data_IF_267113537117
#
_entry.id   IF_267113537117
#
_cell.length_a   1.000
_cell.length_b   1.000
_cell.length_c   1.000
_cell.angle_alpha   90.00
_cell.angle_beta   90.00
_cell.angle_gamma   90.00
#
_symmetry.space_group_name_H-M   'P 1'
#
loop_
_entity.id
_entity.type
_entity.pdbx_description
1 polymer ?
#
# COMPACT_ATOMS: atom_id res chain seq x y z
N UNK A 1 16.00 35.60 -0.96
CA UNK A 1 16.19 34.88 -2.10
C UNK A 1 14.65 34.42 -1.56
N UNK A 2 13.76 35.36 -2.61
CA UNK A 2 12.49 35.35 -1.93
C UNK A 2 11.56 34.31 -2.90
N UNK A 3 10.81 33.52 -1.72
CA UNK A 3 10.01 32.44 -2.25
C UNK A 3 9.07 33.12 -2.83
N UNK A 4 8.76 32.16 -4.50
CA UNK A 4 7.85 32.61 -5.88
C UNK A 4 6.53 31.61 -5.76
N UNK A 5 5.98 32.39 -5.28
CA UNK A 5 4.32 31.75 -5.42
C UNK A 5 3.59 31.53 -6.39
N UNK A 6 3.47 29.86 -7.09
CA UNK A 6 2.67 29.68 -7.92
C UNK A 6 0.97 29.79 -7.79
N UNK A 7 0.58 31.06 -8.52
CA UNK A 7 -0.85 30.70 -8.53
C UNK A 7 -1.47 30.17 -9.54
N UNK A 8 -2.11 29.12 -9.19
CA UNK A 8 -2.25 28.46 -10.30
C UNK A 8 -4.32 29.15 -10.87
N UNK A 9 -4.28 29.32 -12.22
CA UNK A 9 -5.35 29.79 -12.92
C UNK A 9 -6.32 28.51 -13.18
N UNK A 10 -7.36 28.43 -12.25
CA UNK A 10 -8.49 27.93 -12.53
C UNK A 10 -9.33 27.96 -13.87
N UNK A 11 -9.53 27.10 -14.36
CA UNK A 11 -10.19 26.84 -16.17
C UNK A 11 -11.78 26.46 -15.98
N UNK A 12 -12.42 27.11 -16.08
CA UNK A 12 -13.72 27.30 -16.08
C UNK A 12 -14.33 26.03 -17.37
N UNK A 13 -14.75 25.39 -16.59
CA UNK A 13 -15.76 24.13 -17.24
C UNK A 13 -16.26 22.75 -16.44
N UNK A 14 -16.21 23.17 -15.45
CA UNK A 14 -17.33 21.92 -14.57
C UNK A 14 -18.63 21.88 -14.60
N UNK A 15 -19.24 21.49 -15.65
CA UNK A 15 -21.05 21.43 -15.40
C UNK A 15 -21.79 20.77 -14.21
N UNK A 16 -22.85 21.38 -13.60
CA UNK A 16 -23.35 20.99 -12.71
C UNK A 16 -23.90 19.48 -12.88
N UNK A 17 -24.01 19.01 -12.59
CA UNK A 17 -25.14 17.58 -13.11
C UNK A 17 -25.91 17.16 -11.86
N UNK A 18 -27.10 18.01 -11.95
CA UNK A 18 -28.59 17.62 -11.04
C UNK A 18 -28.58 16.32 -11.71
N UNK A 19 -28.98 15.41 -10.92
CA UNK A 19 -29.90 14.28 -10.50
C UNK A 19 -30.24 13.15 -9.33
N UNK A 20 -31.55 14.10 -8.74
CA UNK A 20 -32.61 13.49 -8.72
C UNK A 20 -32.23 12.81 -7.39
N UNK A 21 -32.96 13.11 -5.87
CA UNK A 21 -33.11 12.34 -4.56
C UNK A 21 -34.32 11.01 -5.38
N UNK A 22 -34.36 9.98 -4.92
CA UNK A 22 -34.84 9.12 -5.18
C UNK A 22 -35.38 8.71 -4.03
N UNK A 23 -36.36 9.11 -2.52
CA UNK A 23 -37.27 8.55 -1.82
C UNK A 23 -37.42 7.37 -1.88
N UNK A 24 -36.77 5.92 -1.24
CA UNK A 24 -37.31 4.84 -0.37
C UNK A 24 -37.48 4.52 0.58
N UNK A 25 -38.96 4.87 1.39
CA UNK A 25 -39.78 4.05 2.08
C UNK A 25 -39.72 2.95 2.45
N UNK A 26 -39.40 3.01 3.94
CA UNK A 26 -39.92 1.80 4.59
C UNK A 26 -39.49 0.20 4.55
N UNK A 27 -39.18 0.00 5.53
CA UNK A 27 -38.92 -1.65 5.70
C UNK A 27 -38.12 -1.85 7.27
N UNK A 28 -39.05 -2.57 8.29
CA UNK A 28 -37.96 -2.74 9.64
C UNK A 28 -36.82 -3.78 9.51
N UNK A 29 -35.84 -3.86 10.73
CA UNK A 29 -34.90 -4.37 10.63
C UNK A 29 -35.02 -5.79 11.09
N UNK A 30 -34.81 -6.79 9.80
CA UNK A 30 -34.95 -8.18 10.55
C UNK A 30 -33.47 -8.11 10.60
N UNK A 31 -33.51 -8.67 12.06
CA UNK A 31 -32.44 -9.04 12.81
C UNK A 31 -31.24 -9.76 12.17
N UNK A 32 -30.31 -9.88 11.39
CA UNK A 32 -29.20 -10.81 10.87
C UNK A 32 -29.00 -10.81 11.91
N UNK A 33 -28.39 -12.04 12.56
CA UNK A 33 -27.80 -12.65 13.47
C UNK A 33 -26.85 -13.20 12.77
N UNK A 34 -26.01 -12.28 12.31
CA UNK A 34 -24.84 -12.80 11.67
C UNK A 34 -24.31 -13.91 12.33
N UNK A 35 -24.46 -15.48 12.31
CA UNK A 35 -23.85 -16.87 12.74
C UNK A 35 -21.91 -16.34 12.58
N UNK A 36 -21.57 -15.97 13.47
CA UNK A 36 -19.92 -15.71 13.85
C UNK A 36 -19.49 -16.88 13.61
N UNK A 37 -17.96 -17.17 13.08
CA UNK A 37 -17.32 -18.69 12.76
C UNK A 37 -17.07 -19.43 13.67
N UNK A 38 -17.15 -19.05 14.88
CA UNK A 38 -17.29 -19.58 16.76
C UNK A 38 -18.18 -20.60 16.80
N UNK A 39 -19.46 -20.80 16.76
CA UNK A 39 -20.48 -21.40 17.31
C UNK A 39 -20.49 -22.95 16.47
N UNK A 40 -19.43 -23.38 15.29
CA UNK A 40 -19.02 -24.74 14.91
C UNK A 40 -18.38 -25.56 15.63
N UNK A 41 -17.58 -25.00 17.13
CA UNK A 41 -16.54 -25.73 17.67
C UNK A 41 -16.97 -26.33 18.70
N UNK A 42 -18.35 -26.42 19.12
CA UNK A 42 -18.52 -26.88 21.02
C UNK A 42 -19.47 -28.02 20.72
N UNK A 43 -19.78 -28.66 19.09
CA UNK A 43 -19.52 -30.38 19.07
C UNK A 43 -18.24 -31.49 18.77
N UNK A 44 -17.65 -31.04 18.98
CA UNK A 44 -16.16 -31.74 19.06
C UNK A 44 -15.81 -32.27 20.50
N UNK A 45 -16.18 -33.80 20.63
CA UNK A 45 -15.61 -34.63 21.76
C UNK A 45 -14.25 -34.82 22.14
N UNK A 46 -14.14 -34.84 23.76
CA UNK A 46 -12.42 -34.15 24.32
C UNK A 46 -11.36 -34.52 23.19
N UNK A 47 -11.51 -35.84 22.52
CA UNK A 47 -10.60 -36.39 21.64
C UNK A 47 -10.26 -35.90 21.17
N UNK A 48 -11.55 -35.46 19.84
CA UNK A 48 -11.53 -34.81 18.51
C UNK A 48 -10.96 -33.05 18.96
N UNK A 49 -10.91 -32.38 19.86
CA UNK A 49 -9.89 -31.50 20.15
C UNK A 49 -8.69 -31.30 20.32
N UNK A 50 -8.60 -32.57 21.27
CA UNK A 50 -6.85 -33.11 21.67
C UNK A 50 -6.12 -33.35 20.33
N UNK A 51 -6.81 -34.09 19.35
CA UNK A 51 -6.07 -34.78 18.27
C UNK A 51 -6.01 -33.42 17.08
N UNK A 52 -6.89 -32.48 16.98
CA UNK A 52 -7.06 -31.78 16.24
C UNK A 52 -5.59 -30.56 16.91
N UNK A 53 -5.71 -30.63 17.79
CA UNK A 53 -4.50 -29.47 18.53
C UNK A 53 -3.39 -30.06 17.94
N UNK A 54 -3.27 -31.13 18.54
CA UNK A 54 -1.96 -32.09 18.19
C UNK A 54 -1.03 -31.91 17.26
N UNK A 55 -2.58 -31.86 16.12
CA UNK A 55 -2.31 -31.93 14.74
C UNK A 55 -1.83 -30.93 13.94
N UNK A 56 -2.06 -29.98 14.97
CA UNK A 56 -1.86 -28.39 14.47
C UNK A 56 -0.60 -27.84 14.98
N UNK A 57 -0.06 -28.24 16.13
CA UNK A 57 1.20 -28.52 17.09
C UNK A 57 2.34 -28.88 16.04
N UNK A 58 1.94 -30.24 15.55
CA UNK A 58 3.29 -30.66 14.58
C UNK A 58 3.03 -29.95 13.64
N UNK A 59 2.32 -29.25 12.93
CA UNK A 59 2.38 -28.93 11.43
C UNK A 59 2.67 -27.33 11.74
N UNK A 60 3.19 -26.72 12.95
CA UNK A 60 3.48 -25.82 13.34
C UNK A 60 4.80 -25.65 13.63
N UNK A 61 5.44 -26.85 14.41
CA UNK A 61 7.10 -27.30 13.95
C UNK A 61 7.77 -26.76 12.61
N UNK A 62 6.81 -27.52 11.53
CA UNK A 62 7.63 -27.28 10.11
C UNK A 62 7.11 -26.33 9.40
N UNK A 63 6.00 -25.75 9.99
CA UNK A 63 5.60 -23.85 9.54
C UNK A 63 6.04 -22.59 10.40
N UNK A 64 7.62 -22.82 10.17
CA UNK A 64 8.07 -21.34 9.85
C UNK A 64 7.65 -20.84 9.19
N UNK A 65 6.91 -20.07 8.96
CA UNK A 65 6.71 -19.05 7.98
C UNK A 65 7.74 -18.62 7.55
N UNK A 66 8.30 -18.60 6.31
CA UNK A 66 9.52 -17.71 5.75
C UNK A 66 9.58 -16.19 6.14
N UNK A 67 10.37 -16.01 7.05
CA UNK A 67 10.66 -14.24 7.39
C UNK A 67 10.64 -13.82 5.98
N UNK A 68 9.23 -13.13 5.54
CA UNK A 68 9.43 -12.36 4.37
C UNK A 68 10.08 -11.15 5.03
N UNK A 69 10.96 -10.81 4.19
CA UNK A 69 11.72 -9.45 4.59
C UNK A 69 10.79 -8.43 4.47
N UNK A 70 10.64 -8.18 5.21
CA UNK A 70 9.18 -7.54 5.62
C UNK A 70 9.40 -5.71 4.41
N UNK A 71 8.92 -6.10 3.94
CA UNK A 71 8.80 -5.28 2.13
C UNK A 71 8.32 -3.88 2.77
N UNK A 72 9.10 -3.25 4.21
CA UNK A 72 8.66 -2.03 4.55
C UNK A 72 9.65 -1.15 3.53
N UNK A 73 8.52 -0.10 2.91
CA UNK A 73 9.57 1.15 2.12
C UNK A 73 10.43 1.85 2.93
N UNK A 74 11.33 2.26 1.97
CA UNK A 74 12.88 2.47 3.21
C UNK A 74 12.26 4.23 3.67
N UNK A 75 12.82 4.18 4.72
CA UNK A 75 12.39 5.74 5.28
C UNK A 75 12.69 7.16 4.65
N UNK A 76 11.95 8.24 4.35
CA UNK A 76 13.07 9.36 3.99
C UNK A 76 13.19 9.90 4.66
N UNK A 77 14.65 10.43 4.61
CA UNK A 77 15.90 10.45 5.38
C UNK A 77 16.08 12.14 4.83
N UNK A 78 15.69 12.48 3.70
CA UNK A 78 16.47 13.50 2.45
C UNK A 78 15.70 13.86 1.40
N UNK A 79 14.94 14.94 1.20
CA UNK A 79 13.98 15.51 0.26
C UNK A 79 15.04 14.91 -1.04
N UNK A 80 13.90 14.60 -2.48
CA UNK A 80 14.79 14.41 -3.37
C UNK A 80 14.04 12.95 -3.94
N UNK A 81 14.69 12.44 -5.21
CA UNK A 81 14.60 10.73 -5.65
C UNK A 81 15.61 10.22 -5.34
N UNK A 82 14.77 8.99 -5.10
CA UNK A 82 15.92 7.89 -4.36
C UNK A 82 15.44 6.41 -4.96
N UNK A 83 16.76 5.80 -5.31
CA UNK A 83 15.98 4.53 -6.19
C UNK A 83 15.82 3.42 -5.11
N UNK A 84 14.59 2.42 -5.46
CA UNK A 84 14.33 1.39 -4.19
C UNK A 84 15.50 0.32 -4.11
N UNK A 85 15.87 -0.15 -3.26
CA UNK A 85 17.00 -0.93 -2.84
C UNK A 85 16.48 -2.45 -3.50
N UNK A 86 15.34 -2.88 -3.66
CA UNK A 86 15.35 -4.32 -4.10
C UNK A 86 15.13 -4.17 -5.97
N UNK A 87 14.27 -3.23 -6.15
CA UNK A 87 13.61 -3.10 -7.66
C UNK A 87 14.14 -1.86 -8.32
N UNK A 88 15.07 -1.92 -9.42
CA UNK A 88 15.36 -1.09 -9.94
C UNK A 88 14.48 -0.46 -10.72
N UNK A 89 13.08 -1.28 -11.06
CA UNK A 89 12.27 -0.59 -11.61
C UNK A 89 11.30 0.30 -10.99
N UNK A 90 11.32 0.39 -9.74
CA UNK A 90 10.82 1.29 -8.69
C UNK A 90 11.81 2.47 -8.14
N UNK A 91 11.24 3.79 -8.13
CA UNK A 91 12.16 4.71 -7.57
C UNK A 91 11.03 5.24 -6.64
N UNK A 92 11.27 6.25 -5.62
CA UNK A 92 10.27 7.31 -4.87
C UNK A 92 11.06 8.45 -5.09
N UNK A 93 10.06 9.52 -4.43
CA UNK A 93 10.33 11.08 -3.84
C UNK A 93 10.07 11.43 -2.53
N UNK A 94 10.85 11.67 -1.75
CA UNK A 94 10.78 12.42 -0.64
C UNK A 94 10.71 13.55 -0.84
N UNK A 95 9.28 14.68 -0.17
CA UNK A 95 8.94 15.81 -0.46
C UNK A 95 8.77 16.63 1.26
N UNK A 96 9.46 17.29 1.38
CA UNK A 96 9.44 18.14 2.66
C UNK A 96 8.33 19.49 2.53
N UNK A 97 7.13 18.99 3.07
CA UNK A 97 6.10 20.00 3.07
C UNK A 97 6.52 21.43 4.11
N UNK A 98 6.97 21.16 4.94
CA UNK A 98 7.15 21.99 6.21
C UNK A 98 8.24 22.76 6.25
N UNK A 99 9.21 22.09 5.12
CA UNK A 99 10.92 23.29 5.14
C UNK A 99 11.58 23.12 6.35
N UNK A 100 11.43 22.12 7.00
CA UNK A 100 11.94 21.59 8.07
C UNK A 100 12.68 20.64 8.59
N UNK A 101 12.65 19.80 7.30
CA UNK A 101 13.61 18.78 7.35
C UNK A 101 13.28 17.55 8.52
N UNK A 102 12.20 17.49 8.86
CA UNK A 102 11.68 16.63 10.09
C UNK A 102 11.05 15.31 9.80
N UNK A 103 9.84 15.86 8.70
CA UNK A 103 8.74 15.51 8.34
C UNK A 103 8.91 14.94 6.77
N UNK A 104 9.06 13.70 6.04
CA UNK A 104 9.15 13.32 4.65
C UNK A 104 7.59 12.61 4.58
N UNK A 105 6.98 13.62 2.97
CA UNK A 105 5.81 12.76 2.23
C UNK A 105 6.94 11.74 1.14
N UNK A 106 6.60 10.95 1.46
CA UNK A 106 7.19 9.56 0.27
C UNK A 106 5.89 9.46 -0.51
N UNK A 107 6.41 9.43 -1.91
CA UNK A 107 5.23 9.05 -2.84
C UNK A 107 6.13 7.89 -3.58
N UNK A 108 5.68 6.91 -4.33
CA UNK A 108 6.29 6.00 -4.97
C UNK A 108 6.08 5.36 -6.08
N UNK A 109 6.91 5.27 -7.08
CA UNK A 109 7.06 5.12 -8.91
C UNK A 109 7.70 3.99 -9.17
N UNK A 110 6.75 3.55 -10.25
CA UNK A 110 6.76 2.55 -11.25
C UNK A 110 6.94 3.00 -12.40
N UNK A 111 8.56 2.73 -12.85
CA UNK A 111 8.82 3.28 -14.31
C UNK A 111 8.31 1.49 -15.02
N UNK A 112 7.62 2.66 -16.76
CA UNK A 112 7.15 1.27 -17.80
C UNK A 112 8.27 0.47 -17.69
N UNK A 113 7.11 -0.75 -18.44
CA UNK A 113 7.76 -2.34 -18.54
C UNK A 113 8.96 -2.02 -19.33
N UNK A 114 9.89 -2.87 -18.87
CA UNK A 114 11.73 -2.75 -19.75
C UNK A 114 12.20 -1.55 -19.64
N UNK A 115 12.01 -0.66 -18.76
CA UNK A 115 13.27 0.39 -18.21
C UNK A 115 12.84 0.30 -16.64
N UNK A 116 14.28 1.13 -16.48
CA UNK A 116 14.97 1.41 -15.09
C UNK A 116 15.35 2.53 -14.70
N UNK A 117 14.86 2.64 -13.27
CA UNK A 117 15.36 4.15 -13.34
C UNK A 117 16.63 4.54 -12.79
N UNK A 118 17.12 5.74 -13.40
CA UNK A 118 18.33 5.77 -13.50
C UNK A 118 18.53 7.11 -12.32
N UNK A 119 19.88 6.74 -11.21
CA UNK A 119 19.58 7.87 -10.35
C UNK A 119 20.01 9.38 -10.86
N UNK A 120 21.23 9.84 -11.60
CA UNK A 120 21.55 10.64 -12.16
C UNK A 120 21.13 11.13 -13.35
N UNK A 121 20.08 10.58 -14.05
CA UNK A 121 19.56 11.50 -14.77
C UNK A 121 17.99 11.51 -14.35
N UNK A 122 17.60 11.14 -13.24
CA UNK A 122 16.34 11.25 -12.81
C UNK A 122 15.10 10.82 -13.33
N UNK A 123 15.19 9.76 -14.11
CA UNK A 123 14.78 9.02 -15.49
C UNK A 123 14.60 7.71 -15.74
N UNK A 124 13.62 6.83 -16.21
CA UNK A 124 13.28 5.83 -16.47
C UNK A 124 13.87 5.86 -17.81
N UNK A 125 14.96 4.86 -17.97
CA UNK A 125 15.80 4.74 -19.01
C UNK A 125 15.75 3.07 -19.46
N UNK A 126 16.48 2.53 -20.43
CA UNK A 126 16.07 1.11 -20.51
C UNK A 126 17.51 0.55 -20.45
N UNK A 127 17.22 -0.49 -20.53
CA UNK A 127 18.75 -1.24 -19.61
C UNK A 127 20.02 -1.49 -20.39
N UNK A 128 19.99 -0.92 -21.79
CA UNK A 128 21.35 -0.96 -22.10
C UNK A 128 21.78 0.37 -22.03
N UNK A 129 21.41 1.26 -21.19
CA UNK A 129 21.69 3.06 -20.90
C UNK A 129 22.06 2.85 -19.59
N UNK A 130 21.48 1.75 -18.70
CA UNK A 130 22.78 1.69 -17.46
C UNK A 130 23.73 1.63 -17.80
N UNK A 131 24.66 2.04 -16.15
CA UNK A 131 26.00 1.74 -16.40
C UNK A 131 25.72 0.73 -16.07
N UNK A 132 27.01 -0.27 -15.95
CA UNK A 132 27.83 -1.55 -15.63
C UNK A 132 27.70 -1.52 -14.21
N UNK A 133 27.34 -2.69 -13.74
CA UNK A 133 26.86 -2.83 -11.98
C UNK A 133 28.38 -3.09 -11.39
#
# INVERSE_FOLDING_TARGET
MTYGSCRGRALPGFQEGVARTERVAGGSPVRAVARTREDRFQGMNRTRRIAAAMLLALAGLTYAAPAQAADQPPACTQEGFHPHPDDKARFYRCVDFSGEGEEFTRFDFQCGPGTLYHPELVTCVHPWQMPPS
#
